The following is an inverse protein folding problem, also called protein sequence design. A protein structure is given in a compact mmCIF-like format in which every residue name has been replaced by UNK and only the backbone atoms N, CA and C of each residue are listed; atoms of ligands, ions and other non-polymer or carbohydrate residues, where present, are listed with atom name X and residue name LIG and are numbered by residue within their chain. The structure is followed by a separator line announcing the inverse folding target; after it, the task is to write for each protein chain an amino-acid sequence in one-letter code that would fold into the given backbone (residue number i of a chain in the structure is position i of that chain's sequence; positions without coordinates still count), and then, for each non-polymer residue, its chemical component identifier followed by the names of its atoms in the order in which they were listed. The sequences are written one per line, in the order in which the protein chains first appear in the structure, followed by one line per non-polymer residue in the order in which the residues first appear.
data_IF_181255205646
#
_entry.id   IF_181255205646
#
_cell.length_a   1.000
_cell.length_b   1.000
_cell.length_c   1.000
_cell.angle_alpha   90.00
_cell.angle_beta   90.00
_cell.angle_gamma   90.00
#
_symmetry.space_group_name_H-M   'P 1'
#
loop_
_entity.id
_entity.type
_entity.pdbx_description
1 polymer ?
#
# COMPACT_ATOMS: atom_id res chain seq x y z
N UNK A 1 -71.66 -62.32 0.24
CA UNK A 1 -73.05 -61.90 0.05
C UNK A 1 -73.25 -61.81 1.70
N UNK A 2 -74.28 -60.96 1.80
CA UNK A 2 -74.62 -60.46 2.96
C UNK A 2 -73.91 -59.84 4.29
N UNK A 3 -73.72 -58.62 4.54
CA UNK A 3 -74.43 -57.24 4.73
C UNK A 3 -75.01 -57.14 6.31
N UNK A 4 -74.47 -56.05 7.07
CA UNK A 4 -75.16 -55.24 8.10
C UNK A 4 -74.82 -55.62 9.23
N UNK A 5 -74.46 -54.94 10.66
CA UNK A 5 -74.71 -53.37 10.29
C UNK A 5 -73.55 -53.12 11.87
N UNK A 6 -73.01 -52.08 12.46
CA UNK A 6 -73.93 -50.73 12.69
C UNK A 6 -73.34 -50.04 12.79
N UNK A 7 -73.80 -48.42 12.93
CA UNK A 7 -73.63 -47.14 13.11
C UNK A 7 -72.07 -46.39 13.76
N UNK A 8 -72.16 -45.11 13.72
CA UNK A 8 -73.13 -44.09 13.44
C UNK A 8 -71.96 -42.87 13.12
N UNK A 9 -72.34 -41.61 12.43
CA UNK A 9 -71.68 -40.21 12.04
C UNK A 9 -72.19 -39.70 12.19
N UNK A 10 -71.69 -38.46 12.77
CA UNK A 10 -72.32 -37.05 12.85
C UNK A 10 -73.14 -35.87 12.03
N UNK A 11 -73.72 -35.31 12.92
CA UNK A 11 -75.24 -34.67 12.66
C UNK A 11 -74.31 -33.37 12.19
N UNK A 12 -75.31 -32.52 10.97
CA UNK A 12 -74.85 -31.39 9.96
C UNK A 12 -76.02 -30.80 10.54
N UNK A 13 -75.57 -28.96 10.97
CA UNK A 13 -77.41 -28.53 10.83
C UNK A 13 -76.93 -27.03 11.77
N UNK A 14 -76.86 -26.04 11.30
CA UNK A 14 -77.07 -24.60 11.52
C UNK A 14 -76.69 -23.56 12.53
N UNK A 15 -75.82 -22.65 12.41
CA UNK A 15 -76.09 -21.57 13.23
C UNK A 15 -75.32 -20.00 12.42
N UNK A 16 -75.95 -18.71 12.39
CA UNK A 16 -76.27 -18.09 11.54
C UNK A 16 -74.96 -16.42 11.39
N UNK A 17 -75.10 -16.25 10.41
CA UNK A 17 -73.90 -15.07 10.12
C UNK A 17 -74.78 -13.74 10.90
N UNK A 18 -74.54 -13.04 11.75
CA UNK A 18 -74.41 -11.84 11.57
C UNK A 18 -73.25 -10.69 12.78
N UNK A 19 -72.96 -9.75 12.17
CA UNK A 19 -71.76 -9.03 12.67
C UNK A 19 -71.31 -8.74 13.64
N UNK A 20 -70.28 -8.84 14.48
CA UNK A 20 -69.59 -8.25 15.39
C UNK A 20 -68.55 -6.89 14.92
N UNK A 21 -68.86 -5.88 14.84
CA UNK A 21 -67.99 -4.18 15.04
C UNK A 21 -67.12 -4.43 15.43
N UNK A 22 -65.44 -4.16 15.52
CA UNK A 22 -64.85 -4.06 16.24
C UNK A 22 -64.01 -3.25 15.84
N UNK A 23 -64.10 -1.53 15.84
CA UNK A 23 -63.14 -0.40 15.58
C UNK A 23 -62.03 -1.05 15.96
N UNK A 24 -60.85 -1.00 15.45
CA UNK A 24 -59.76 -1.29 15.41
C UNK A 24 -59.42 -0.40 15.07
N UNK A 25 -58.88 1.30 15.92
CA UNK A 25 -57.84 2.26 15.58
C UNK A 25 -56.95 2.01 14.74
N UNK A 26 -56.89 2.60 13.65
CA UNK A 26 -55.17 2.68 12.85
C UNK A 26 -54.55 3.43 13.40
N UNK A 27 -53.55 2.84 14.59
CA UNK A 27 -52.17 3.58 14.98
C UNK A 27 -51.65 3.46 13.24
N UNK A 28 -51.25 4.64 13.15
CA UNK A 28 -50.46 4.98 11.61
C UNK A 28 -49.29 5.43 12.05
N UNK A 29 -48.00 4.36 11.93
CA UNK A 29 -47.03 5.15 12.61
C UNK A 29 -46.58 6.19 12.05
N UNK A 30 -46.24 7.41 13.07
CA UNK A 30 -46.20 8.60 12.18
C UNK A 30 -44.42 8.63 11.40
N UNK A 31 -44.32 8.24 10.55
CA UNK A 31 -43.11 8.24 9.94
C UNK A 31 -42.76 9.63 9.43
N UNK A 32 -41.84 10.43 10.15
CA UNK A 32 -41.53 11.60 10.17
C UNK A 32 -40.92 11.27 8.86
N UNK A 33 -41.29 11.97 7.33
CA UNK A 33 -40.30 12.25 6.32
C UNK A 33 -38.85 12.68 6.96
N UNK A 34 -38.08 12.15 6.50
CA UNK A 34 -36.57 11.57 6.63
C UNK A 34 -36.51 12.64 5.43
N UNK A 35 -36.04 14.07 5.70
CA UNK A 35 -35.72 14.73 4.40
C UNK A 35 -34.26 13.71 3.89
N UNK A 36 -34.11 13.65 2.24
CA UNK A 36 -33.31 13.01 1.54
C UNK A 36 -31.68 13.61 2.13
N UNK A 37 -30.99 12.92 3.12
CA UNK A 37 -29.82 13.05 3.05
C UNK A 37 -29.21 13.47 1.65
N UNK A 38 -29.04 14.35 1.27
CA UNK A 38 -28.25 14.94 -0.13
C UNK A 38 -26.94 14.32 0.32
N UNK A 39 -26.25 13.37 -0.57
CA UNK A 39 -24.71 12.53 -0.84
C UNK A 39 -23.79 13.80 -0.77
N UNK A 40 -23.03 14.19 0.30
CA UNK A 40 -22.06 15.26 0.12
C UNK A 40 -21.69 15.04 -0.43
N UNK A 41 -21.67 16.26 -1.45
CA UNK A 41 -20.85 16.26 -2.70
C UNK A 41 -19.35 15.72 -2.26
N UNK A 42 -18.24 14.69 -2.93
CA UNK A 42 -17.31 14.85 -2.06
C UNK A 42 -16.46 16.23 -2.16
N UNK A 43 -15.98 16.01 -0.88
CA UNK A 43 -14.85 17.76 -0.85
C UNK A 43 -14.01 17.76 -2.09
N UNK A 44 -13.86 18.89 -2.91
CA UNK A 44 -12.71 18.85 -3.82
C UNK A 44 -11.28 18.23 -3.74
N UNK A 45 -10.77 17.61 -4.07
CA UNK A 45 -9.44 17.23 -3.97
C UNK A 45 -8.67 18.47 -3.39
N UNK A 46 -8.12 18.32 -1.92
CA UNK A 46 -7.25 19.34 -1.09
C UNK A 46 -5.93 20.05 -2.25
N UNK A 47 -6.42 21.64 -2.23
CA UNK A 47 -4.77 22.11 -2.75
C UNK A 47 -3.64 21.34 -2.83
N UNK A 48 -3.15 21.67 -3.53
CA UNK A 48 -1.81 20.97 -3.69
C UNK A 48 -0.94 21.80 -2.54
N UNK A 49 -0.34 21.08 -1.64
CA UNK A 49 0.99 22.28 0.08
C UNK A 49 1.90 22.06 -1.18
N UNK A 50 2.28 23.50 -1.05
CA UNK A 50 3.58 24.04 -1.91
C UNK A 50 4.88 23.14 -0.94
N UNK A 51 5.69 23.11 -1.74
CA UNK A 51 6.75 22.00 -1.43
C UNK A 51 7.44 22.80 0.11
N UNK A 52 8.04 21.62 0.79
CA UNK A 52 8.51 21.67 2.01
C UNK A 52 10.15 21.33 2.39
N UNK A 53 11.19 22.10 2.35
CA UNK A 53 12.15 21.78 2.41
C UNK A 53 12.88 21.77 4.29
N UNK A 54 13.57 20.68 4.13
CA UNK A 54 14.44 20.19 5.30
C UNK A 54 15.80 19.77 5.69
N UNK A 55 15.95 20.90 6.38
CA UNK A 55 17.89 20.96 6.49
C UNK A 55 18.11 19.80 7.51
N UNK A 56 18.44 18.62 7.53
CA UNK A 56 18.39 18.05 8.62
C UNK A 56 20.36 17.53 9.09
N UNK A 57 20.51 17.70 9.96
CA UNK A 57 21.97 17.62 10.48
C UNK A 57 22.32 17.46 11.68
N UNK A 58 23.11 16.74 12.22
CA UNK A 58 23.58 16.00 13.45
C UNK A 58 23.18 16.86 14.99
N UNK A 59 22.81 18.12 14.83
CA UNK A 59 22.76 18.89 15.71
C UNK A 59 20.99 19.03 15.99
N UNK A 60 20.98 18.81 14.79
CA UNK A 60 18.98 18.83 14.42
C UNK A 60 18.71 17.72 15.28
N UNK A 61 19.72 16.46 15.83
CA UNK A 61 19.42 14.82 15.92
C UNK A 61 18.92 14.10 14.94
N UNK A 62 18.84 14.31 13.53
CA UNK A 62 17.84 14.10 11.92
C UNK A 62 16.81 13.76 12.75
N UNK A 63 15.88 14.65 12.88
CA UNK A 63 14.39 14.58 12.85
C UNK A 63 13.63 15.82 11.84
N UNK A 64 12.38 15.25 11.60
CA UNK A 64 11.36 16.63 10.99
C UNK A 64 11.09 17.52 12.31
N UNK A 65 10.74 18.19 12.16
CA UNK A 65 9.74 19.51 12.68
C UNK A 65 8.29 18.97 13.42
N UNK A 66 7.53 18.81 14.34
CA UNK A 66 6.76 18.48 14.81
C UNK A 66 5.44 18.99 14.03
N UNK A 67 5.41 19.80 13.95
CA UNK A 67 4.32 20.63 12.28
C UNK A 67 4.80 19.87 11.16
N UNK A 68 5.62 19.40 10.29
CA UNK A 68 5.67 18.34 9.23
C UNK A 68 4.68 18.01 8.24
N UNK A 69 4.46 18.29 7.33
CA UNK A 69 2.92 17.52 6.29
C UNK A 69 2.74 16.36 6.27
N UNK A 70 1.48 16.23 6.52
CA UNK A 70 1.17 14.67 6.49
C UNK A 70 0.59 14.05 4.93
N UNK A 71 0.93 12.78 4.89
CA UNK A 71 0.49 12.80 3.87
C UNK A 71 -1.77 12.28 3.62
N UNK A 72 -2.25 12.30 2.73
CA UNK A 72 -3.17 12.04 2.30
C UNK A 72 -3.85 10.58 2.15
N UNK A 73 -5.17 10.16 3.07
CA UNK A 73 -5.58 8.97 2.99
C UNK A 73 -5.90 8.61 1.22
N UNK A 74 -5.91 7.70 0.60
CA UNK A 74 -6.67 7.45 -0.42
C UNK A 74 -8.16 7.40 -0.17
N UNK A 75 -8.90 8.62 -0.98
CA UNK A 75 -10.05 8.55 -1.65
C UNK A 75 -10.79 8.63 -2.97
N UNK A 76 -10.01 8.77 -3.20
CA UNK A 76 -10.62 8.64 -4.84
C UNK A 76 -10.89 7.18 -5.05
N UNK A 77 -12.34 6.58 -6.07
CA UNK A 77 -12.30 5.24 -6.55
C UNK A 77 -11.01 5.34 -7.33
N UNK A 78 -10.70 3.52 -7.30
CA UNK A 78 -9.23 3.17 -8.48
C UNK A 78 -10.20 2.23 -8.98
N UNK A 79 -9.10 1.67 -10.02
CA UNK A 79 -9.74 0.34 -10.54
C UNK A 79 -8.59 -0.54 -10.65
N UNK A 80 -8.33 -1.95 -10.12
CA UNK A 80 -7.64 -2.99 -10.84
C UNK A 80 -8.03 -3.37 -12.07
N UNK A 81 -7.05 -4.03 -13.30
CA UNK A 81 -7.32 -4.40 -14.14
C UNK A 81 -6.79 -5.67 -14.01
N UNK A 82 -7.89 -7.04 -14.31
CA UNK A 82 -7.34 -8.32 -14.11
C UNK A 82 -7.21 -9.23 -15.65
N UNK A 83 -6.08 -9.74 -15.83
CA UNK A 83 -5.79 -9.97 -16.98
C UNK A 83 -6.99 -11.60 -17.78
N UNK A 84 -7.67 -11.25 -18.18
CA UNK A 84 -8.88 -11.98 -18.68
C UNK A 84 -9.93 -12.24 -18.16
N UNK A 85 -10.00 -11.05 -17.00
CA UNK A 85 -11.42 -10.80 -16.35
C UNK A 85 -11.76 -9.76 -16.53
N UNK A 86 -10.96 -8.22 -16.79
CA UNK A 86 -11.39 -7.23 -16.88
C UNK A 86 -11.22 -5.97 -15.63
N UNK A 87 -12.04 -4.63 -15.67
CA UNK A 87 -11.39 -3.72 -14.64
C UNK A 87 -12.35 -4.04 -13.64
N UNK A 88 -11.99 -3.77 -12.46
CA UNK A 88 -12.55 -3.88 -11.17
C UNK A 88 -12.80 -2.25 -10.59
N UNK A 89 -13.56 -1.86 -9.98
CA UNK A 89 -13.48 -0.61 -9.64
C UNK A 89 -13.99 -0.64 -7.87
N UNK A 90 -12.67 -0.28 -6.90
CA UNK A 90 -13.30 -0.12 -5.40
C UNK A 90 -13.28 1.49 -5.15
N UNK A 91 -13.76 1.55 -3.95
CA UNK A 91 -13.39 2.68 -2.99
C UNK A 91 -12.80 2.67 -2.12
N UNK A 92 -11.86 3.20 -1.79
CA UNK A 92 -10.98 3.40 -0.65
C UNK A 92 -11.37 3.23 0.69
N UNK A 93 -12.73 3.87 0.96
CA UNK A 93 -13.38 3.92 2.47
C UNK A 93 -13.74 2.38 2.49
N UNK A 94 -13.62 1.33 2.17
CA UNK A 94 -14.46 0.47 2.26
C UNK A 94 -13.05 -0.93 1.80
N UNK A 95 -11.61 -0.37 1.76
CA UNK A 95 -10.72 -1.19 1.95
C UNK A 95 -10.22 -1.39 3.40
N UNK A 96 -10.09 -2.85 4.07
CA UNK A 96 -9.36 -2.65 5.07
C UNK A 96 -8.17 -3.19 4.86
N UNK A 97 -7.05 -2.66 5.59
CA UNK A 97 -5.14 -3.45 5.80
C UNK A 97 -5.32 -4.75 6.34
N UNK A 98 -4.98 -5.39 5.42
CA UNK A 98 -4.66 -6.99 5.77
C UNK A 98 -2.96 -6.71 6.42
N UNK A 99 -2.33 -5.84 6.89
CA UNK A 99 -1.11 -5.27 7.21
C UNK A 99 -1.10 -4.48 7.90
N UNK A 100 -2.25 -4.60 9.42
CA UNK A 100 -2.19 -3.49 10.30
C UNK A 100 -1.06 -3.05 11.15
N UNK A 101 -0.26 -4.18 11.46
CA UNK A 101 1.02 -4.10 12.03
C UNK A 101 2.10 -3.01 10.90
N UNK A 102 1.65 -2.73 9.67
CA UNK A 102 2.63 -2.14 8.68
C UNK A 102 1.68 -0.72 8.24
N UNK A 103 0.80 -0.55 8.39
CA UNK A 103 -0.12 0.58 7.92
C UNK A 103 -0.77 1.54 9.21
N UNK A 104 -0.85 2.65 8.66
CA UNK A 104 -1.58 3.03 9.90
C UNK A 104 -3.27 3.42 9.40
N UNK A 105 -3.86 3.63 10.04
CA UNK A 105 -5.22 3.57 9.80
C UNK A 105 -5.96 4.42 8.84
N UNK A 106 -6.81 3.91 7.81
CA UNK A 106 -6.96 4.42 6.71
C UNK A 106 -6.24 3.98 5.42
N UNK A 107 -4.66 4.07 5.38
CA UNK A 107 -4.04 3.67 4.27
C UNK A 107 -3.96 2.15 4.53
N UNK A 108 -3.43 1.37 3.22
CA UNK A 108 -3.62 0.21 2.79
C UNK A 108 -2.45 0.00 1.82
N UNK A 109 -2.39 -1.49 1.31
CA UNK A 109 -1.48 -1.90 0.45
C UNK A 109 -2.03 -2.35 -0.98
N UNK A 110 -1.51 -2.07 -2.33
CA UNK A 110 -1.86 -3.06 -3.35
C UNK A 110 -2.60 -4.05 -3.16
N UNK A 111 -2.40 -5.15 -2.14
CA UNK A 111 -2.74 -6.29 -2.06
C UNK A 111 -4.06 -6.24 -1.58
N UNK A 112 -4.40 -5.36 -0.65
CA UNK A 112 -5.55 -5.16 0.77
C UNK A 112 -6.73 -4.80 -0.52
N UNK A 113 -6.75 -4.08 -1.74
CA UNK A 113 -7.51 -4.07 -2.68
C UNK A 113 -7.93 -5.20 -3.64
N UNK A 114 -6.46 -6.19 -4.00
CA UNK A 114 -7.20 -7.24 -4.58
C UNK A 114 -7.87 -8.17 -3.98
N UNK A 115 -7.40 -8.30 -1.99
CA UNK A 115 -8.05 -9.06 -1.23
C UNK A 115 -9.67 -8.64 -1.01
N UNK A 116 -9.68 -7.43 -0.50
CA UNK A 116 -11.03 -6.79 -0.46
C UNK A 116 -12.13 -6.82 -1.43
N UNK A 117 -11.69 -6.91 -3.15
CA UNK A 117 -12.20 -7.42 -3.97
C UNK A 117 -12.75 -8.57 -4.42
N UNK A 118 -11.98 -9.71 -3.80
CA UNK A 118 -11.91 -11.31 -3.63
C UNK A 118 -12.74 -11.94 -2.64
N UNK A 119 -12.77 -11.05 -1.73
CA UNK A 119 -13.70 -11.22 -0.91
C UNK A 119 -14.77 -10.70 -0.56
N UNK A 120 -15.34 -9.66 -1.29
CA UNK A 120 -17.09 -9.32 -2.13
C UNK A 120 -17.43 -10.37 -3.04
N UNK A 121 -16.61 -11.62 -3.27
CA UNK A 121 -17.05 -12.28 -4.26
C UNK A 121 -16.90 -12.07 -6.07
N UNK A 122 -16.25 -10.81 -6.17
CA UNK A 122 -16.53 -10.21 -7.50
C UNK A 122 -15.36 -11.19 -8.12
N UNK A 123 -14.91 -11.94 -7.82
CA UNK A 123 -13.70 -12.92 -8.68
C UNK A 123 -13.21 -14.14 -7.93
N UNK A 124 -12.97 -15.57 -8.11
CA UNK A 124 -12.70 -16.55 -7.11
C UNK A 124 -11.12 -16.19 -6.76
N UNK A 125 -11.00 -15.40 -5.80
CA UNK A 125 -9.88 -15.20 -4.87
C UNK A 125 -9.39 -16.40 -3.77
N UNK A 126 -8.56 -17.24 -3.51
CA UNK A 126 -7.33 -18.10 -2.47
C UNK A 126 -6.36 -17.32 -2.38
N UNK A 127 -6.11 -16.87 -0.94
CA UNK A 127 -4.58 -16.16 -0.40
C UNK A 127 -4.20 -16.79 0.67
N UNK A 128 -3.24 -16.90 1.24
CA UNK A 128 -2.48 -17.33 2.60
C UNK A 128 -1.51 -15.83 2.74
N UNK A 129 -1.55 -15.63 3.93
CA UNK A 129 0.19 -14.97 4.54
C UNK A 129 0.90 -15.97 4.98
N UNK A 130 2.16 -15.61 4.42
CA UNK A 130 3.09 -16.68 4.00
C UNK A 130 4.47 -16.11 4.76
N UNK A 131 3.96 -16.50 6.62
CA UNK A 131 5.35 -16.23 7.60
C UNK A 131 6.70 -16.04 6.90
N UNK A 132 7.02 -17.35 6.22
CA UNK A 132 8.55 -17.53 5.69
C UNK A 132 8.98 -16.51 4.60
N UNK A 133 8.22 -16.02 4.00
CA UNK A 133 8.08 -14.77 3.12
C UNK A 133 8.06 -13.49 3.50
N UNK A 134 6.67 -12.98 4.57
CA UNK A 134 6.87 -12.26 5.48
C UNK A 134 5.60 -11.00 4.31
N UNK A 135 4.70 -11.84 3.42
CA UNK A 135 3.71 -11.36 2.83
C UNK A 135 2.45 -12.19 2.55
N UNK A 136 1.68 -11.93 2.07
CA UNK A 136 0.57 -12.48 1.64
C UNK A 136 0.62 -13.06 -0.17
N UNK A 137 0.50 -14.31 -0.38
CA UNK A 137 0.72 -15.09 -1.66
C UNK A 137 -0.82 -14.88 -2.16
N UNK A 138 -0.85 -15.43 -3.43
CA UNK A 138 -2.07 -15.13 -3.92
C UNK A 138 -1.71 -16.76 -4.74
N UNK A 139 -2.71 -17.48 -4.18
CA UNK A 139 -2.55 -19.18 -4.34
C UNK A 139 -3.15 -19.50 -5.56
N UNK A 140 -3.90 -18.75 -5.78
CA UNK A 140 -5.25 -19.01 -6.83
C UNK A 140 -6.11 -17.59 -7.51
N UNK A 141 -6.21 -17.40 -8.87
CA UNK A 141 -6.97 -16.11 -9.02
C UNK A 141 -7.88 -16.88 -9.86
N UNK A 142 -9.41 -17.24 -10.27
CA UNK A 142 -10.09 -17.69 -11.30
C UNK A 142 -9.75 -18.99 -11.91
N UNK A 143 -8.94 -19.95 -10.91
CA UNK A 143 -8.97 -21.21 -10.75
C UNK A 143 -6.97 -20.89 -11.58
N UNK A 144 -6.41 -19.99 -12.05
CA UNK A 144 -4.93 -20.15 -12.17
C UNK A 144 -4.32 -19.91 -10.96
N UNK A 145 -2.87 -19.78 -11.06
CA UNK A 145 -1.79 -19.51 -9.98
C UNK A 145 -0.91 -18.53 -10.66
N UNK A 146 0.05 -18.34 -10.12
CA UNK A 146 1.35 -17.42 -10.27
C UNK A 146 1.05 -15.85 -10.99
N UNK A 147 0.23 -15.66 -10.26
CA UNK A 147 -0.47 -13.99 -10.24
C UNK A 147 0.38 -13.31 -9.76
N UNK A 148 1.09 -12.15 -10.34
CA UNK A 148 2.04 -11.04 -9.78
C UNK A 148 0.94 -9.54 -10.76
N UNK A 149 1.56 -8.43 -9.89
CA UNK A 149 0.96 -7.28 -10.11
C UNK A 149 1.68 -6.25 -10.90
N UNK A 150 1.74 -4.97 -11.60
CA UNK A 150 2.23 -3.65 -11.99
C UNK A 150 1.79 -2.39 -11.37
N UNK A 151 2.31 -1.87 -11.28
CA UNK A 151 1.47 -0.22 -10.80
C UNK A 151 1.86 0.38 -11.67
N UNK A 152 0.97 1.30 -11.99
CA UNK A 152 1.32 2.99 -12.54
C UNK A 152 0.63 3.95 -12.10
N UNK A 153 1.37 4.64 -11.53
CA UNK A 153 1.13 6.02 -11.11
C UNK A 153 0.68 7.18 -12.41
N UNK A 154 -0.40 7.99 -11.58
CA UNK A 154 -0.29 8.84 -13.00
C UNK A 154 0.83 9.76 -12.88
N UNK A 155 0.65 10.02 -14.33
CA UNK A 155 2.14 10.48 -15.16
C UNK A 155 3.38 9.58 -15.36
N UNK A 156 3.11 8.53 -14.95
CA UNK A 156 4.05 7.32 -14.94
C UNK A 156 3.87 6.22 -16.40
N UNK A 157 4.96 5.68 -16.54
CA UNK A 157 4.55 3.98 -16.69
C UNK A 157 4.27 3.38 -16.40
N UNK A 158 3.65 1.36 -16.99
CA UNK A 158 3.72 0.68 -16.22
C UNK A 158 5.09 0.20 -15.47
N UNK A 159 5.12 -0.40 -14.17
CA UNK A 159 6.31 -0.78 -13.91
C UNK A 159 6.12 -2.60 -13.44
N UNK A 160 7.23 -2.64 -13.96
CA UNK A 160 7.75 -4.05 -13.67
C UNK A 160 8.50 -3.83 -12.16
N UNK A 161 7.74 -4.73 -11.03
CA UNK A 161 9.03 -5.22 -9.84
C UNK A 161 8.19 -6.50 -9.63
N UNK A 162 9.18 -6.39 -8.42
CA UNK A 162 9.06 -7.47 -7.75
C UNK A 162 9.27 -7.54 -5.76
N UNK A 163 8.40 -5.90 -5.50
CA UNK A 163 8.28 -5.83 -4.29
C UNK A 163 6.88 -6.44 -4.01
N UNK A 164 7.05 -6.34 -2.30
CA UNK A 164 5.53 -7.19 -1.35
C UNK A 164 4.62 -6.54 -2.13
N UNK A 165 3.35 -7.32 -2.53
CA UNK A 165 2.61 -6.60 -2.78
C UNK A 165 1.68 -5.98 -1.86
N UNK A 166 1.83 -7.15 -0.33
CA UNK A 166 1.32 -6.43 1.12
C UNK A 166 1.98 -5.47 1.53
N UNK A 167 3.19 -5.12 0.99
CA UNK A 167 3.96 -3.74 1.37
C UNK A 167 3.94 -2.63 0.85
N UNK A 168 3.46 -2.77 -0.83
CA UNK A 168 2.97 -1.38 -2.13
C UNK A 168 2.04 -0.63 -1.33
N UNK A 169 2.16 0.35 -1.25
CA UNK A 169 1.16 1.30 -0.36
C UNK A 169 -0.04 1.91 -1.56
N UNK A 170 -0.96 1.51 -1.84
CA UNK A 170 -1.93 2.54 -2.28
C UNK A 170 -2.03 3.91 -2.86
N UNK A 171 -1.92 4.35 -3.33
CA UNK A 171 -2.12 5.84 -3.63
C UNK A 171 -3.54 6.21 -4.77
N UNK A 172 -4.05 7.37 -4.74
CA UNK A 172 -5.13 7.52 -5.09
C UNK A 172 -4.65 8.06 -7.04
N UNK A 173 -5.23 7.42 -7.97
CA UNK A 173 -4.94 7.87 -9.50
C UNK A 173 -4.06 6.06 -9.99
N UNK A 174 -3.57 5.67 -8.76
CA UNK A 174 -2.41 4.60 -8.87
C UNK A 174 -3.50 3.56 -10.03
N UNK A 175 -3.77 3.13 -11.17
CA UNK A 175 -3.59 1.70 -11.40
C UNK A 175 -2.75 0.20 -11.52
N UNK A 176 -3.73 -0.24 -10.90
CA UNK A 176 -3.17 -1.78 -10.59
C UNK A 176 -3.55 -2.87 -11.69
N UNK A 177 -2.29 -4.05 -12.60
CA UNK A 177 -2.92 -4.71 -13.26
C UNK A 177 -2.13 -5.56 -12.74
N UNK A 178 -3.33 -7.24 -12.47
CA UNK A 178 -3.05 -8.40 -12.13
C UNK A 178 -2.40 -8.88 -13.18
N UNK A 179 -1.64 -9.75 -13.72
CA UNK A 179 -1.07 -10.61 -14.69
C UNK A 179 -0.41 -12.12 -14.21
N UNK A 180 -0.89 -13.50 -14.53
CA UNK A 180 0.00 -14.44 -14.59
C UNK A 180 1.69 -14.43 -14.86
N UNK A 181 2.16 -14.95 -14.06
CA UNK A 181 3.75 -14.70 -14.42
C UNK A 181 4.51 -16.60 -14.70
N UNK A 182 5.29 -17.09 -15.24
CA UNK A 182 5.90 -17.87 -15.20
C UNK A 182 6.49 -18.50 -13.77
N UNK A 183 6.11 -20.05 -13.28
CA UNK A 183 6.35 -20.28 -12.18
C UNK A 183 7.97 -19.69 -11.84
N UNK A 184 8.74 -20.34 -12.75
CA UNK A 184 10.24 -20.31 -12.08
C UNK A 184 10.53 -18.91 -11.95
N UNK A 185 9.84 -17.41 -12.66
CA UNK A 185 9.79 -16.09 -12.26
C UNK A 185 9.26 -15.99 -10.93
N UNK A 186 8.00 -16.24 -10.68
CA UNK A 186 7.78 -16.31 -9.39
C UNK A 186 8.80 -17.08 -8.14
N UNK A 187 8.80 -18.32 -8.63
CA UNK A 187 9.75 -18.74 -7.57
C UNK A 187 11.05 -18.35 -7.10
N UNK A 188 11.65 -16.81 -8.56
CA UNK A 188 12.87 -16.15 -7.95
C UNK A 188 12.54 -15.36 -6.98
N UNK A 189 11.20 -14.46 -7.37
CA UNK A 189 10.82 -13.63 -6.66
C UNK A 189 10.98 -14.06 -5.02
N UNK A 190 9.87 -15.16 -4.79
CA UNK A 190 9.86 -15.28 -3.17
C UNK A 190 11.25 -15.91 -3.14
N UNK A 191 11.66 -16.42 -3.53
CA UNK A 191 13.46 -16.45 -3.14
C UNK A 191 14.23 -15.92 -2.29
N UNK A 192 13.89 -14.66 -3.18
CA UNK A 192 14.46 -13.41 -2.65
C UNK A 192 13.97 -12.73 -1.44
N UNK A 193 12.67 -13.05 -1.17
CA UNK A 193 11.97 -12.38 -0.04
C UNK A 193 12.22 -13.69 1.19
N UNK A 194 12.85 -15.18 0.74
CA UNK A 194 12.86 -15.91 2.01
C UNK A 194 14.69 -16.06 2.41
N UNK A 195 15.27 -14.99 1.67
CA UNK A 195 16.51 -14.99 1.32
C UNK A 195 16.31 -13.74 2.72
N UNK A 196 15.84 -12.18 2.61
CA UNK A 196 15.68 -11.17 3.05
C UNK A 196 15.61 -11.53 5.03
N UNK A 197 14.44 -12.30 5.15
CA UNK A 197 14.01 -13.46 6.27
C UNK A 197 15.29 -13.99 6.89
N UNK A 198 15.96 -14.61 6.11
CA UNK A 198 16.86 -14.73 6.52
C UNK A 198 18.02 -14.36 7.20
N UNK A 199 18.41 -13.13 6.39
CA UNK A 199 19.22 -12.06 6.81
C UNK A 199 18.54 -11.23 7.88
N UNK A 200 17.40 -10.96 7.87
CA UNK A 200 17.00 -10.64 9.21
C UNK A 200 17.65 -11.71 10.44
N UNK A 201 17.35 -13.24 10.07
CA UNK A 201 17.32 -13.64 11.67
C UNK A 201 18.53 -13.78 11.64
N UNK A 202 19.52 -14.26 11.11
CA UNK A 202 20.89 -14.37 11.51
C UNK A 202 21.49 -12.82 11.96
N UNK A 203 20.63 -12.44 12.03
CA UNK A 203 20.85 -10.98 12.73
C UNK A 203 20.27 -10.88 14.03
N UNK A 204 19.43 -11.23 14.91
CA UNK A 204 18.61 -11.45 15.53
C UNK A 204 17.32 -10.66 15.45
N UNK A 205 16.61 -10.61 14.15
CA UNK A 205 15.85 -9.66 13.93
C UNK A 205 16.59 -8.28 13.21
N UNK A 206 17.44 -7.65 13.60
CA UNK A 206 17.90 -6.55 13.38
C UNK A 206 18.05 -6.53 11.49
N UNK A 207 17.54 -4.92 10.95
CA UNK A 207 17.77 -5.03 9.61
C UNK A 207 19.37 -4.80 9.06
N UNK A 208 19.95 -5.32 8.59
CA UNK A 208 21.56 -5.47 8.36
C UNK A 208 21.24 -5.26 7.07
N UNK A 209 21.59 -4.55 6.18
CA UNK A 209 22.35 -4.40 4.63
C UNK A 209 23.56 -4.18 3.95
N UNK A 210 23.63 -5.60 3.34
CA UNK A 210 25.34 -5.80 3.29
C UNK A 210 25.86 -5.02 2.63
N UNK A 211 25.49 -3.99 1.77
CA UNK A 211 26.10 -3.09 0.93
C UNK A 211 25.20 -1.88 0.78
N UNK A 212 25.34 -1.02 0.75
CA UNK A 212 24.81 0.94 0.35
C UNK A 212 26.39 1.33 0.06
N UNK A 213 25.44 1.90 -1.23
CA UNK A 213 26.31 2.76 -2.15
C UNK A 213 25.55 4.37 -2.22
N UNK A 214 26.13 5.54 -2.05
CA UNK A 214 25.86 6.70 -2.15
C UNK A 214 26.92 7.16 -3.33
N UNK A 215 26.66 7.43 -4.54
CA UNK A 215 27.14 7.63 -5.40
C UNK A 215 28.56 6.89 -5.38
N UNK A 216 29.86 7.52 -5.32
CA UNK A 216 30.70 6.58 -5.10
C UNK A 216 31.52 6.16 -3.82
N UNK A 217 30.88 6.34 -2.64
CA UNK A 217 30.91 6.01 -1.51
C UNK A 217 29.92 4.78 -1.06
N UNK A 218 31.32 3.27 -0.55
CA UNK A 218 30.26 2.24 0.01
C UNK A 218 30.70 1.56 1.32
N UNK A 219 29.35 1.59 2.20
CA UNK A 219 29.66 1.44 3.20
C UNK A 219 28.28 -0.56 3.25
N UNK A 220 29.16 -1.13 4.10
CA UNK A 220 29.34 -2.63 4.45
C UNK A 220 28.69 -2.99 5.74
N UNK A 221 27.90 -3.58 5.55
CA UNK A 221 26.90 -4.32 6.42
C UNK A 221 26.58 -3.01 7.70
N UNK A 222 25.39 -2.13 7.17
CA UNK A 222 24.77 -1.04 7.64
C UNK A 222 24.02 -1.93 8.53
N UNK A 223 23.95 -1.20 9.81
CA UNK A 223 22.43 -1.68 10.67
C UNK A 223 21.92 -0.06 10.17
N UNK A 224 20.60 -0.78 10.49
CA UNK A 224 19.15 0.43 10.23
C UNK A 224 18.30 -0.10 11.02
N UNK A 225 17.71 1.38 11.58
CA UNK A 225 16.83 1.04 12.77
C UNK A 225 15.76 2.37 11.61
N UNK A 226 14.39 2.18 12.19
CA UNK A 226 13.33 3.13 12.22
C UNK A 226 13.18 4.42 12.71
N UNK A 227 13.19 5.72 11.51
CA UNK A 227 13.27 6.73 12.18
C UNK A 227 11.50 7.28 12.39
N UNK A 228 10.69 6.92 11.96
CA UNK A 228 9.46 7.08 12.16
C UNK A 228 9.20 8.69 11.47
N UNK A 229 9.95 8.60 10.39
CA UNK A 229 9.09 10.03 9.22
C UNK A 229 7.84 9.93 9.01
N UNK A 230 7.25 8.92 8.75
CA UNK A 230 5.64 8.72 8.10
C UNK A 230 4.76 8.02 9.45
N UNK A 231 4.48 8.27 10.03
CA UNK A 231 3.65 7.40 11.43
C UNK A 231 2.49 7.72 10.75
N UNK A 232 1.80 9.16 10.17
CA UNK A 232 0.93 9.23 8.98
C UNK A 232 0.47 8.26 8.53
N UNK A 233 1.66 7.32 7.91
CA UNK A 233 1.29 6.27 6.50
C UNK A 233 1.53 4.70 7.72
N UNK A 234 2.88 4.76 7.65
CA UNK A 234 3.06 3.38 8.96
C UNK A 234 3.13 3.50 10.08
N UNK A 235 2.84 2.15 10.89
CA UNK A 235 3.11 2.10 12.33
C UNK A 235 4.52 2.69 12.74
N UNK A 236 4.60 2.94 13.84
CA UNK A 236 5.73 3.79 13.97
C UNK A 236 6.70 1.91 14.49
N UNK A 237 8.22 2.17 14.25
CA UNK A 237 8.80 0.81 14.18
C UNK A 237 9.29 0.03 12.58
N UNK A 238 8.29 1.07 11.75
CA UNK A 238 8.35 0.19 10.35
C UNK A 238 9.81 0.91 9.39
N UNK A 239 10.41 0.14 9.33
CA UNK A 239 12.03 0.40 8.40
C UNK A 239 11.36 0.55 7.24
N UNK A 240 12.03 2.05 6.69
CA UNK A 240 11.68 2.27 5.56
C UNK A 240 12.81 2.29 4.55
N UNK A 241 13.22 2.66 3.16
CA UNK A 241 14.42 2.98 2.71
C UNK A 241 15.21 4.32 3.00
N UNK A 242 14.33 5.29 3.56
CA UNK A 242 15.14 6.85 3.68
C UNK A 242 15.83 6.35 5.08
N UNK A 243 15.19 5.34 5.98
CA UNK A 243 15.61 5.32 7.35
C UNK A 243 17.40 4.76 6.82
N UNK A 244 17.64 4.00 5.92
CA UNK A 244 19.05 3.95 5.60
C UNK A 244 19.60 5.15 5.65
N UNK A 245 19.53 6.31 4.76
CA UNK A 245 20.39 7.36 5.06
C UNK A 245 19.95 7.99 6.45
N UNK A 246 19.33 8.18 6.87
CA UNK A 246 19.26 8.59 8.49
C UNK A 246 19.96 7.64 9.44
N UNK A 247 20.26 6.13 9.28
CA UNK A 247 20.69 5.15 9.81
C UNK A 247 22.46 5.72 9.89
N UNK A 248 22.55 5.75 8.46
CA UNK A 248 23.68 6.41 8.35
C UNK A 248 24.14 7.58 9.06
N UNK A 249 23.63 8.61 9.22
CA UNK A 249 24.01 9.70 9.85
C UNK A 249 23.89 9.74 10.93
N UNK A 250 22.85 8.92 11.97
CA UNK A 250 23.66 8.42 12.84
C UNK A 250 24.64 7.99 13.49
N UNK A 251 25.44 7.41 12.64
CA UNK A 251 26.70 6.62 12.77
C UNK A 251 27.71 7.65 12.28
N UNK A 252 27.14 8.79 12.02
CA UNK A 252 28.11 10.08 11.59
C UNK A 252 28.90 9.79 10.50
N UNK A 253 28.20 9.02 9.33
CA UNK A 253 28.64 9.42 7.96
C UNK A 253 27.90 10.51 6.71
N UNK A 254 26.91 11.06 7.33
CA UNK A 254 26.40 12.08 6.72
C UNK A 254 26.60 12.90 7.41
N UNK A 255 27.05 14.63 6.87
CA UNK A 255 27.14 15.53 7.67
C UNK A 255 25.61 16.44 7.50
N UNK A 256 25.03 16.22 6.19
CA UNK A 256 24.10 16.60 5.89
C UNK A 256 23.02 15.97 4.85
N UNK A 257 21.75 16.00 5.47
CA UNK A 257 20.69 15.51 4.63
C UNK A 257 19.61 16.92 4.27
N UNK A 258 19.31 17.03 2.84
CA UNK A 258 18.13 17.30 2.44
C UNK A 258 17.22 16.75 2.39
N UNK A 259 15.94 16.77 2.52
CA UNK A 259 14.46 16.36 2.02
C UNK A 259 13.47 17.36 2.34
N UNK A 260 12.57 17.20 0.90
CA UNK A 260 11.75 18.23 0.55
C UNK A 260 9.82 17.15 0.78
N UNK A 261 9.29 17.51 0.97
CA UNK A 261 8.56 17.28 1.24
C UNK A 261 7.25 18.01 -0.35
N UNK A 262 6.33 16.99 -0.98
CA UNK A 262 6.10 17.14 -1.81
C UNK A 262 4.67 16.44 -2.22
N UNK A 263 3.59 17.46 -2.15
CA UNK A 263 2.22 16.81 -2.18
C UNK A 263 1.89 16.66 -4.00
N UNK A 264 2.52 17.25 -4.82
CA UNK A 264 2.77 16.59 -6.85
C UNK A 264 4.14 16.98 -6.59
N UNK A 265 4.56 15.70 -7.64
CA UNK A 265 5.59 15.96 -8.06
C UNK A 265 6.22 15.65 -9.83
N UNK A 266 5.17 16.54 -10.48
CA UNK A 266 5.31 16.65 -11.41
C UNK A 266 4.71 15.86 -12.30
N UNK A 267 2.87 15.66 -11.96
CA UNK A 267 2.18 14.54 -12.55
C UNK A 267 2.17 13.22 -12.08
N UNK A 268 2.75 12.97 -11.06
CA UNK A 268 2.41 11.94 -10.46
C UNK A 268 1.96 12.33 -9.39
N UNK A 269 0.74 12.97 -9.19
CA UNK A 269 -0.29 13.33 -8.29
C UNK A 269 -0.93 11.85 -7.70
N UNK A 270 -1.40 11.59 -6.35
CA UNK A 270 -0.72 12.19 -5.24
C UNK A 270 0.30 12.02 -5.08
N UNK A 271 1.52 12.79 -4.93
CA UNK A 271 3.00 12.04 -4.22
C UNK A 271 3.07 12.07 -3.18
N UNK A 272 2.27 12.74 -1.86
CA UNK A 272 2.44 13.07 -0.84
C UNK A 272 3.65 12.28 0.27
N UNK A 273 5.07 12.61 -0.39
CA UNK A 273 6.48 12.22 0.02
C UNK A 273 7.49 13.14 0.01
N UNK A 274 8.35 12.81 0.64
CA UNK A 274 9.86 13.65 0.79
C UNK A 274 10.81 12.57 0.07
N UNK A 275 11.07 14.02 -0.54
CA UNK A 275 12.13 13.47 -1.75
C UNK A 275 13.35 13.84 -1.09
N UNK A 276 14.72 13.13 -1.23
CA UNK A 276 15.81 13.17 -0.65
C UNK A 276 16.45 14.43 -2.17
N UNK A 277 16.63 15.14 -1.92
CA UNK A 277 17.60 16.73 -2.43
C UNK A 277 19.24 16.76 -2.31
N UNK A 278 19.29 16.19 -1.42
CA UNK A 278 20.86 16.36 -0.82
C UNK A 278 21.13 15.38 -0.11
N UNK A 279 22.23 14.88 -0.57
CA UNK A 279 23.02 13.53 0.53
C UNK A 279 24.35 14.10 0.53
N UNK A 280 24.98 15.02 1.77
CA UNK A 280 26.06 15.38 2.29
C UNK A 280 27.16 14.35 2.68
N UNK A 281 28.10 13.74 2.48
CA UNK A 281 29.27 12.81 3.01
C UNK A 281 30.13 13.39 3.29
N UNK A 282 30.61 14.90 3.09
CA UNK A 282 31.87 15.67 3.24
C UNK A 282 32.90 14.59 1.73
N UNK A 283 32.80 13.97 0.99
CA UNK A 283 33.36 13.81 0.25
C UNK A 283 33.81 14.42 -1.06
N UNK A 284 32.98 15.44 -1.21
CA UNK A 284 33.11 17.30 -2.06
C UNK A 284 32.72 16.22 -3.73
N UNK A 285 32.02 15.40 -3.98
CA UNK A 285 31.52 14.50 -4.76
C UNK A 285 29.73 14.24 -4.79
N UNK A 286 28.96 15.25 -5.51
CA UNK A 286 27.42 15.31 -5.66
C UNK A 286 27.22 15.82 -3.99
N UNK A 287 27.95 16.15 -3.37
CA UNK A 287 26.88 16.45 -2.03
C UNK A 287 26.46 17.86 -2.00
N UNK A 288 25.78 18.43 -3.52
CA UNK A 288 25.10 19.38 -3.89
C UNK A 288 23.75 19.50 -4.49
N UNK A 289 22.78 19.88 -3.63
CA UNK A 289 21.71 19.90 -3.62
C UNK A 289 20.94 19.76 -5.33
N UNK A 290 19.97 18.97 -5.71
CA UNK A 290 19.17 18.26 -6.46
C UNK A 290 18.70 19.96 -6.89
N UNK A 291 18.83 20.20 -8.13
CA UNK A 291 17.94 20.61 -8.99
C UNK A 291 17.69 20.56 -10.38
N UNK A 292 16.93 21.40 -11.01
CA UNK A 292 16.46 20.99 -13.40
C UNK A 292 18.03 21.42 -13.63
N UNK A 293 18.84 22.10 -13.61
CA UNK A 293 20.58 22.04 -13.65
C UNK A 293 21.14 21.01 -13.34
N UNK A 294 21.52 20.71 -12.11
CA UNK A 294 22.31 19.75 -11.00
C UNK A 294 22.21 17.87 -11.15
N UNK A 295 20.95 17.82 -11.59
CA UNK A 295 20.11 16.41 -11.51
C UNK A 295 19.24 16.27 -10.36
N UNK A 296 19.36 14.98 -9.88
CA UNK A 296 18.51 14.71 -8.31
C UNK A 296 18.96 13.29 -8.27
N UNK A 297 18.49 13.14 -7.33
CA UNK A 297 19.10 11.57 -6.54
C UNK A 297 17.69 10.05 -6.98
N UNK A 298 18.37 9.50 -7.21
CA UNK A 298 17.35 7.69 -7.54
C UNK A 298 17.83 7.13 -6.96
N UNK A 299 17.12 6.00 -6.04
CA UNK A 299 17.65 4.77 -5.61
C UNK A 299 17.08 3.61 -5.67
N UNK A 300 17.48 2.61 -5.47
CA UNK A 300 17.02 0.92 -5.64
C UNK A 300 17.72 0.43 -4.23
N UNK A 301 16.94 -0.79 -4.03
CA UNK A 301 17.11 -1.59 -3.22
C UNK A 301 16.09 -2.98 -3.46
N UNK A 302 16.93 -3.65 -2.74
CA UNK A 302 16.08 -5.46 -2.92
C UNK A 302 16.95 -6.86 -3.09
N UNK A 303 16.46 -7.69 -3.94
CA UNK A 303 17.75 -8.76 -4.43
C UNK A 303 18.72 -8.47 -5.84
N UNK A 304 20.18 -8.12 -5.79
CA UNK A 304 20.99 -7.55 -6.82
C UNK A 304 20.27 -8.94 -8.60
N UNK A 305 19.98 -9.57 -8.23
CA UNK A 305 19.07 -10.26 -9.08
C UNK A 305 18.05 -9.52 -10.09
N UNK A 306 17.43 -9.04 -9.23
CA UNK A 306 16.32 -7.73 -9.72
C UNK A 306 16.93 -6.35 -10.02
N UNK A 307 18.30 -6.17 -9.74
CA UNK A 307 18.67 -4.69 -10.07
C UNK A 307 18.01 -4.53 -11.21
N UNK A 308 18.20 -2.40 -11.09
CA UNK A 308 17.68 -1.68 -12.27
C UNK A 308 16.62 -2.43 -12.19
N UNK A 309 16.08 -1.58 -14.02
CA UNK A 309 14.66 -2.26 -14.11
C UNK A 309 14.34 -3.58 -14.22
N UNK A 310 14.87 -4.53 -13.82
CA UNK A 310 14.50 -5.66 -13.50
C UNK A 310 13.60 -5.60 -12.30
N UNK A 311 13.74 -5.13 -11.62
CA UNK A 311 11.98 -5.25 -10.78
C UNK A 311 12.45 -4.36 -9.72
N UNK A 312 13.72 -4.21 -9.25
CA UNK A 312 14.11 -2.92 -7.87
C UNK A 312 13.95 -1.64 -8.04
N UNK A 313 14.51 -1.34 -9.46
CA UNK A 313 14.17 -0.05 -9.25
C UNK A 313 12.41 0.19 -9.83
N UNK A 314 12.03 1.03 -8.45
CA UNK A 314 10.44 1.29 -8.77
C UNK A 314 10.20 2.88 -8.35
N UNK A 315 8.97 3.04 -8.44
CA UNK A 315 8.54 4.41 -7.99
C UNK A 315 7.31 4.26 -7.04
N UNK A 316 8.24 3.72 -6.05
CA UNK A 316 7.65 3.94 -4.47
C UNK A 316 8.97 5.13 -3.56
N UNK A 317 8.60 6.32 -3.27
CA UNK A 317 9.62 7.11 -2.37
C UNK A 317 10.27 6.36 -1.09
N UNK A 318 11.32 6.97 -0.85
CA UNK A 318 12.37 5.55 0.11
C UNK A 318 11.57 6.25 1.35
N UNK A 319 10.63 6.95 2.11
CA UNK A 319 9.93 7.48 2.66
C UNK A 319 8.73 6.91 3.28
N UNK A 320 8.48 6.15 2.31
CA UNK A 320 6.98 5.09 1.93
C UNK A 320 7.91 3.24 1.80
N UNK A 321 9.04 3.26 1.00
CA UNK A 321 9.29 2.04 0.68
C UNK A 321 9.33 1.34 2.38
N UNK A 322 8.49 0.43 2.69
CA UNK A 322 9.22 -0.87 3.74
C UNK A 322 10.33 -1.87 2.95
N UNK A 323 10.98 -1.77 3.88
CA UNK A 323 12.22 -3.06 3.70
C UNK A 323 12.34 -3.86 4.85
N UNK A 324 12.66 -5.41 4.69
CA UNK A 324 13.05 -6.33 5.51
C UNK A 324 14.27 -5.86 5.87
N UNK A 325 15.10 -6.89 5.02
CA UNK A 325 16.33 -7.13 4.70
C UNK A 325 17.21 -7.14 3.65
N UNK A 326 17.09 -6.01 2.77
CA UNK A 326 17.84 -6.18 0.95
C UNK A 326 19.01 -6.66 1.00
N UNK A 327 19.07 -7.18 0.29
CA UNK A 327 20.73 -7.62 -0.18
C UNK A 327 21.53 -6.18 -0.48
N UNK A 328 20.98 -5.19 -0.70
CA UNK A 328 21.73 -3.97 -1.13
C UNK A 328 20.65 -2.55 -1.01
N UNK A 329 21.64 -1.44 -1.00
CA UNK A 329 20.75 -0.19 -1.56
C UNK A 329 21.69 0.79 -1.89
N UNK A 330 20.91 1.28 -3.33
CA UNK A 330 21.96 2.21 -3.81
C UNK A 330 21.73 3.77 -4.44
N UNK A 331 21.85 4.58 -3.49
CA UNK A 331 21.65 5.84 -4.28
C UNK A 331 22.67 6.14 -5.40
N UNK A 332 22.08 6.84 -6.11
CA UNK A 332 22.92 7.34 -7.37
C UNK A 332 22.30 8.92 -8.27
N UNK A 333 23.27 9.49 -8.69
CA UNK A 333 22.97 10.85 -9.21
C UNK A 333 22.67 10.77 -10.11
N UNK A 334 21.14 11.12 -10.60
CA UNK A 334 21.20 11.19 -12.33
C UNK A 334 21.21 12.49 -13.05
N UNK A 335 21.56 12.93 -13.74
CA UNK A 335 22.24 14.36 -14.08
C UNK A 335 21.19 14.97 -14.86
N UNK A 336 21.29 16.40 -15.23
CA UNK A 336 20.47 17.00 -15.42
C UNK A 336 20.18 16.57 -16.64
N UNK A 337 18.49 17.23 -17.64
CA UNK A 337 18.14 17.00 -18.62
C UNK A 337 18.49 17.17 -19.80
N UNK A 338 19.51 18.16 -19.65
CA UNK A 338 20.73 18.77 -21.02
C UNK A 338 20.64 17.59 -21.66
N UNK A 339 19.95 17.56 -22.82
CA UNK A 339 20.55 16.43 -23.81
C UNK A 339 20.62 18.17 -25.22
#
# INVERSE_FOLDING_TARGET
MRVHATARKFILGLTPCLAALLILAACTPTTTPQLPVTPLLPEPPAEPTPPQAFYLTQAGGWRLPDDHPVGRKPSLDGIVQIEGLGDFAFSPAEVETTRPEIFAEGHFSVFDVVAHLGNKGWFPLKYHYNARLDTHVIDELDGRMNWWYRTRCPGGWTETNVFRMDMAPYRDGMTVTLHPQPEEYMGRIYSSFAEELLRKSVNLGRVIIPEVRIGTAVYTNVPVSAHDFRDDLLRPGTVTALDVLLSLADQGKLDQLKVTWYSDLGGVEPADSLRVEQIDDGDDLYDAEASEDSGFWVYETGSVEFSSFKGSNIRIPADQRVIVSPEYMTWYWLGSRTW
#
